data_IF_828450642140
#
_entry.id   IF_828450642140
#
_cell.length_a   1.000
_cell.length_b   1.000
_cell.length_c   1.000
_cell.angle_alpha   90.00
_cell.angle_beta   90.00
_cell.angle_gamma   90.00
#
_symmetry.space_group_name_H-M   'P 1'
#
loop_
_entity.id
_entity.type
_entity.pdbx_description
1 polymer ?
#
# COMPACT_ATOMS: atom_id res chain seq x y z
N UNK A 1 -24.47 46.75 13.44
CA UNK A 1 -22.84 46.31 13.02
C UNK A 1 -22.41 45.22 11.90
N UNK A 2 -23.29 44.23 12.00
CA UNK A 2 -22.95 43.11 11.07
C UNK A 2 -23.35 43.19 9.46
N UNK A 3 -24.07 44.18 8.95
CA UNK A 3 -24.18 43.90 7.41
C UNK A 3 -22.46 44.87 6.88
N UNK A 4 -21.89 45.60 7.53
CA UNK A 4 -21.07 46.56 7.00
C UNK A 4 -19.46 45.33 6.31
N UNK A 5 -19.45 44.27 7.46
CA UNK A 5 -18.05 42.67 7.41
C UNK A 5 -18.50 41.96 6.45
N UNK A 6 -20.02 41.97 5.51
CA UNK A 6 -20.15 41.24 4.71
C UNK A 6 -19.97 41.79 3.22
N UNK A 7 -20.06 43.32 3.21
CA UNK A 7 -20.12 43.53 1.63
C UNK A 7 -18.47 43.80 1.32
N UNK A 8 -17.55 44.14 2.53
CA UNK A 8 -16.35 44.30 2.14
C UNK A 8 -15.70 42.85 1.94
N UNK A 9 -15.75 41.88 2.24
CA UNK A 9 -15.39 40.88 2.13
C UNK A 9 -15.89 40.06 0.44
N UNK A 10 -16.92 40.41 0.09
CA UNK A 10 -17.71 40.14 -0.91
C UNK A 10 -16.41 41.16 -2.24
N UNK A 11 -16.34 42.52 -1.83
CA UNK A 11 -15.45 43.45 -2.46
C UNK A 11 -14.32 42.53 -2.78
N UNK A 12 -13.16 41.86 -1.65
CA UNK A 12 -12.19 41.05 -1.64
C UNK A 12 -12.06 40.32 -2.87
N UNK A 13 -12.86 39.25 -2.21
CA UNK A 13 -12.80 38.12 -3.35
C UNK A 13 -13.44 38.52 -4.66
N UNK A 14 -13.91 39.24 -5.39
CA UNK A 14 -14.19 39.84 -6.56
C UNK A 14 -12.83 40.41 -7.46
N UNK A 15 -12.31 41.53 -6.19
CA UNK A 15 -10.93 42.26 -6.76
C UNK A 15 -9.87 40.95 -6.55
N UNK A 16 -10.25 39.85 -5.69
CA UNK A 16 -8.77 38.62 -6.46
C UNK A 16 -9.03 37.84 -7.57
N UNK A 17 -10.37 37.74 -8.05
CA UNK A 17 -10.80 37.01 -8.88
C UNK A 17 -10.62 38.04 -10.32
N UNK A 18 -11.06 39.39 -10.08
CA UNK A 18 -10.50 40.26 -11.53
C UNK A 18 -8.93 40.06 -11.40
N UNK A 19 -8.07 39.90 -10.68
CA UNK A 19 -6.30 40.28 -10.64
C UNK A 19 -6.18 38.71 -10.82
N UNK A 20 -6.85 37.18 -10.80
CA UNK A 20 -6.50 35.91 -11.35
C UNK A 20 -7.02 36.09 -13.12
N UNK A 21 -7.91 37.03 -13.11
CA UNK A 21 -8.29 36.73 -14.72
C UNK A 21 -7.40 37.46 -15.08
N UNK A 22 -6.91 38.77 -15.38
CA UNK A 22 -6.19 39.81 -15.46
C UNK A 22 -4.61 39.15 -15.89
N UNK A 23 -4.44 38.69 -15.11
CA UNK A 23 -2.75 37.48 -14.93
C UNK A 23 -2.59 36.38 -15.97
N UNK A 24 -4.25 35.69 -16.31
CA UNK A 24 -4.24 34.78 -17.16
C UNK A 24 -4.28 35.49 -18.90
N UNK A 25 -5.14 36.66 -18.71
CA UNK A 25 -5.11 37.13 -20.12
C UNK A 25 -4.03 37.68 -20.50
N UNK A 26 -3.13 38.57 -19.50
CA UNK A 26 -2.20 39.18 -19.68
C UNK A 26 -0.47 37.72 -20.36
N UNK A 27 -0.80 36.59 -19.59
CA UNK A 27 0.04 35.24 -19.68
C UNK A 27 -0.59 35.01 -21.19
N UNK A 28 -1.46 34.71 -21.65
CA UNK A 28 -2.31 34.11 -23.16
C UNK A 28 -1.66 35.10 -23.94
N UNK A 29 -1.66 36.37 -23.66
CA UNK A 29 -1.29 37.55 -24.81
C UNK A 29 0.35 37.29 -24.56
N UNK A 30 1.02 37.55 -23.71
CA UNK A 30 2.60 37.22 -24.21
C UNK A 30 2.48 36.02 -24.72
N UNK A 31 2.26 34.92 -24.52
CA UNK A 31 2.20 33.95 -25.22
C UNK A 31 1.93 33.39 -26.73
N UNK A 32 1.10 35.15 -27.09
CA UNK A 32 0.57 34.85 -28.60
C UNK A 32 1.82 35.72 -29.39
N UNK A 33 2.35 36.43 -28.61
CA UNK A 33 3.12 37.40 -28.88
C UNK A 33 4.13 37.02 -29.40
N UNK A 34 4.48 35.92 -29.12
CA UNK A 34 6.01 35.34 -29.24
C UNK A 34 6.28 34.16 -29.88
N UNK A 35 4.69 34.09 -30.46
CA UNK A 35 4.32 33.22 -32.09
C UNK A 35 4.24 33.31 -33.23
N UNK A 36 5.62 33.88 -33.35
CA UNK A 36 6.30 34.52 -34.89
C UNK A 36 7.64 33.98 -35.72
N UNK A 37 8.37 33.21 -34.88
CA UNK A 37 9.08 32.29 -35.68
C UNK A 37 8.98 30.58 -35.28
N UNK A 38 9.00 29.93 -36.39
CA UNK A 38 8.78 28.15 -36.69
C UNK A 38 9.57 28.02 -35.43
N UNK A 39 8.47 27.48 -34.32
CA UNK A 39 9.22 26.63 -33.46
C UNK A 39 8.76 24.92 -34.67
N UNK A 40 9.93 24.48 -34.63
CA UNK A 40 9.70 22.49 -34.92
C UNK A 40 8.93 22.35 -33.28
N UNK A 41 7.83 22.23 -33.38
CA UNK A 41 7.16 21.42 -32.20
C UNK A 41 7.76 20.12 -32.68
N UNK A 42 8.87 20.03 -30.96
CA UNK A 42 9.01 18.80 -31.29
C UNK A 42 8.28 18.11 -29.69
N UNK A 43 7.32 17.18 -30.52
CA UNK A 43 6.22 16.13 -29.79
C UNK A 43 7.13 15.31 -29.31
N UNK A 44 7.45 15.86 -27.90
CA UNK A 44 8.20 14.85 -26.69
C UNK A 44 6.92 14.09 -26.85
N UNK A 45 6.74 13.06 -27.66
CA UNK A 45 5.62 11.89 -27.04
C UNK A 45 6.23 11.68 -25.62
N UNK A 46 5.41 12.01 -24.97
CA UNK A 46 5.56 11.33 -23.08
C UNK A 46 5.43 9.91 -23.11
N UNK A 47 6.72 9.57 -23.26
CA UNK A 47 6.45 7.67 -23.24
C UNK A 47 5.02 7.82 -22.23
N UNK A 48 4.12 6.76 -22.69
CA UNK A 48 2.91 6.30 -21.48
C UNK A 48 3.48 5.53 -19.96
N UNK A 49 3.21 6.05 -19.19
CA UNK A 49 4.06 5.35 -17.93
C UNK A 49 3.39 4.02 -18.32
N UNK A 50 4.22 3.09 -18.25
CA UNK A 50 4.15 1.59 -18.17
C UNK A 50 2.82 1.35 -16.80
N UNK A 51 1.92 0.29 -16.62
CA UNK A 51 0.92 -0.23 -15.85
C UNK A 51 1.88 -1.03 -14.70
N UNK A 52 1.86 -1.15 -13.31
CA UNK A 52 1.59 -2.42 -12.76
C UNK A 52 1.49 -3.84 -13.89
N UNK A 53 2.16 -4.63 -13.38
CA UNK A 53 1.82 -6.11 -13.79
C UNK A 53 0.08 -6.24 -13.79
N UNK A 54 -0.19 -6.38 -14.08
CA UNK A 54 -2.17 -7.07 -13.57
C UNK A 54 -2.26 -8.38 -13.50
N UNK A 55 -1.41 -8.89 -12.21
CA UNK A 55 -1.20 -9.65 -11.62
C UNK A 55 -1.48 -9.73 -10.34
N UNK A 56 -2.22 -10.46 -9.47
CA UNK A 56 -2.71 -10.24 -7.94
C UNK A 56 -1.61 -11.56 -7.51
N UNK A 57 -1.13 -11.32 -6.10
CA UNK A 57 -0.23 -12.39 -5.88
C UNK A 57 -0.33 -12.47 -4.16
N UNK A 58 -0.99 -13.45 -3.69
CA UNK A 58 -1.46 -13.86 -2.29
C UNK A 58 -0.73 -15.33 -1.80
N UNK A 59 -0.28 -14.98 -0.10
CA UNK A 59 0.06 -16.60 0.03
C UNK A 59 -1.29 -17.20 1.12
N UNK A 60 -1.47 -18.30 0.79
CA UNK A 60 -2.04 -18.92 2.22
C UNK A 60 -2.19 -20.85 1.86
N UNK A 61 -1.84 -21.14 3.66
CA UNK A 61 -1.16 -22.13 4.00
C UNK A 61 -2.23 -23.09 4.99
N UNK A 62 -2.92 -22.23 5.28
CA UNK A 62 -4.14 -22.77 5.95
C UNK A 62 -5.02 -23.57 5.39
N UNK A 63 -5.88 -24.31 6.16
CA UNK A 63 -6.64 -24.96 6.47
C UNK A 63 -8.05 -24.33 5.45
N UNK A 64 -9.02 -24.71 4.36
CA UNK A 64 -9.41 -24.50 4.20
C UNK A 64 -10.54 -23.08 4.65
N UNK A 65 -10.64 -21.90 4.84
CA UNK A 65 -11.08 -20.76 5.46
C UNK A 65 -12.57 -20.24 4.48
N UNK A 66 -13.60 -20.17 4.83
CA UNK A 66 -15.02 -19.74 4.27
C UNK A 66 -14.48 -17.80 4.28
N UNK A 67 -14.00 -17.18 5.15
CA UNK A 67 -13.71 -15.97 4.93
C UNK A 67 -12.72 -15.37 4.05
N UNK A 68 -11.72 -16.49 4.47
CA UNK A 68 -10.67 -16.04 3.21
C UNK A 68 -11.46 -16.35 1.72
N UNK A 69 -12.46 -17.54 1.48
CA UNK A 69 -12.37 -17.70 0.05
C UNK A 69 -13.15 -16.83 -0.24
N UNK A 70 -14.10 -15.88 0.20
CA UNK A 70 -14.85 -14.93 0.14
C UNK A 70 -14.40 -13.66 -0.05
N UNK A 71 -13.57 -13.39 0.31
CA UNK A 71 -12.40 -12.10 0.16
C UNK A 71 -11.52 -12.45 -1.19
N UNK A 72 -11.36 -13.57 -1.34
CA UNK A 72 -10.80 -14.04 -2.90
C UNK A 72 -11.42 -13.33 -4.37
N UNK A 73 -12.90 -14.18 -3.66
CA UNK A 73 -14.23 -14.30 -4.97
C UNK A 73 -14.34 -12.46 -4.67
N UNK A 74 -13.96 -11.46 -3.85
CA UNK A 74 -14.08 -9.98 -4.19
C UNK A 74 -13.05 -9.52 -5.46
N UNK A 75 -11.93 -9.96 -5.13
CA UNK A 75 -10.87 -9.95 -6.11
C UNK A 75 -11.06 -10.59 -7.20
N UNK A 76 -11.69 -11.33 -7.85
CA UNK A 76 -12.12 -12.23 -8.90
C UNK A 76 -12.98 -11.00 -10.43
N UNK A 77 -14.25 -10.88 -8.62
CA UNK A 77 -15.55 -10.05 -9.33
C UNK A 77 -14.70 -8.58 -9.54
N UNK A 78 -14.20 -7.43 -9.23
CA UNK A 78 -13.72 -6.17 -9.46
C UNK A 78 -12.28 -6.44 -10.48
N UNK A 79 -12.03 -7.46 -10.40
CA UNK A 79 -10.54 -7.41 -11.23
C UNK A 79 -10.60 -8.41 -11.94
N UNK A 80 -11.65 -8.72 -13.09
CA UNK A 80 -11.68 -9.60 -13.88
C UNK A 80 -10.57 -9.84 -15.11
N UNK A 81 -9.54 -8.78 -15.54
CA UNK A 81 -8.35 -8.70 -16.01
C UNK A 81 -7.31 -9.38 -15.29
N UNK A 82 -7.37 -9.02 -14.03
CA UNK A 82 -6.21 -9.41 -13.22
C UNK A 82 -6.73 -10.85 -12.90
N UNK A 83 -4.56 -11.70 -13.30
CA UNK A 83 -4.31 -12.86 -12.62
C UNK A 83 -4.15 -13.16 -11.71
N UNK A 84 -4.80 -13.98 -10.76
CA UNK A 84 -4.79 -14.03 -9.61
C UNK A 84 -4.31 -15.36 -9.40
N UNK A 85 -2.95 -15.36 -8.31
CA UNK A 85 -2.26 -16.56 -8.20
C UNK A 85 -2.26 -16.47 -6.12
N UNK A 86 -2.96 -17.58 -5.81
CA UNK A 86 -2.79 -17.88 -4.64
C UNK A 86 -1.90 -18.93 -4.54
N UNK A 87 -0.61 -18.44 -3.66
CA UNK A 87 0.63 -19.10 -3.20
C UNK A 87 0.61 -19.80 -2.25
N UNK A 88 0.68 -21.43 -2.43
CA UNK A 88 1.05 -21.66 -0.98
C UNK A 88 2.49 -23.11 -1.37
N UNK A 89 2.72 -24.10 -0.48
CA UNK A 89 3.97 -24.67 -0.70
C UNK A 89 3.60 -25.92 -1.55
N UNK A 90 2.44 -25.84 -1.83
CA UNK A 90 3.03 -27.33 -3.27
C UNK A 90 2.62 -26.49 -4.55
N UNK A 91 2.67 -25.26 -4.46
CA UNK A 91 2.54 -24.55 -6.06
C UNK A 91 3.70 -23.80 -5.62
N UNK A 92 4.73 -22.97 -4.51
CA UNK A 92 5.45 -22.36 -4.55
C UNK A 92 6.58 -22.49 -5.67
N UNK A 93 7.49 -23.85 -5.63
CA UNK A 93 8.09 -23.85 -6.95
C UNK A 93 8.10 -23.72 -7.84
N UNK A 94 7.03 -23.44 -8.41
CA UNK A 94 6.38 -23.07 -10.00
C UNK A 94 6.34 -21.67 -10.35
N UNK A 95 6.50 -20.73 -9.59
CA UNK A 95 7.04 -19.56 -9.67
C UNK A 95 7.92 -19.13 -8.90
N UNK A 96 8.56 -19.65 -7.97
CA UNK A 96 10.18 -19.31 -7.35
C UNK A 96 10.89 -20.48 -7.51
N UNK A 97 11.44 -21.42 -8.69
CA UNK A 97 11.96 -22.17 -8.31
C UNK A 97 13.46 -22.37 -8.46
N UNK A 98 14.26 -21.21 -8.11
CA UNK A 98 15.43 -20.60 -8.54
C UNK A 98 15.64 -20.06 -6.52
N UNK A 99 14.53 -20.00 -6.08
CA UNK A 99 15.21 -19.45 -5.26
C UNK A 99 14.81 -20.58 -3.70
N UNK A 100 16.01 -19.83 -2.78
CA UNK A 100 16.33 -21.37 -1.58
C UNK A 100 14.95 -20.61 -0.68
N UNK A 101 13.94 -20.62 -0.83
CA UNK A 101 12.84 -20.40 0.68
C UNK A 101 13.09 -21.09 1.55
N UNK A 102 13.84 -22.46 1.54
CA UNK A 102 13.99 -23.30 2.56
C UNK A 102 14.16 -22.87 3.82
N UNK A 103 13.18 -23.85 5.02
CA UNK A 103 12.66 -23.29 6.11
C UNK A 103 13.99 -23.17 6.70
N UNK A 104 15.66 -24.17 6.69
CA UNK A 104 16.53 -24.41 7.25
C UNK A 104 17.30 -23.41 8.36
N UNK A 105 16.72 -22.16 7.93
CA UNK A 105 17.30 -21.13 8.11
C UNK A 105 16.34 -20.20 9.47
N UNK A 106 15.19 -20.98 9.49
CA UNK A 106 14.01 -20.46 10.47
C UNK A 106 13.59 -21.42 10.99
N UNK A 107 13.98 -22.78 10.79
CA UNK A 107 13.59 -23.83 11.92
C UNK A 107 14.48 -23.44 13.20
N UNK A 108 14.15 -22.96 14.32
CA UNK A 108 14.42 -22.88 15.51
C UNK A 108 14.39 -21.58 15.66
N UNK A 109 14.22 -20.37 14.65
CA UNK A 109 13.72 -19.01 14.66
C UNK A 109 12.18 -19.33 14.60
N UNK A 110 11.76 -18.42 15.62
CA UNK A 110 9.70 -18.12 15.55
C UNK A 110 9.85 -18.08 14.33
N UNK A 111 9.83 -19.12 13.22
CA UNK A 111 9.04 -19.62 12.29
C UNK A 111 7.76 -19.53 12.37
N UNK A 112 7.01 -18.61 11.90
CA UNK A 112 5.66 -18.43 11.52
C UNK A 112 5.19 -18.35 10.14
N UNK A 113 4.15 -18.94 10.08
CA UNK A 113 3.75 -18.96 8.80
C UNK A 113 3.55 -17.43 7.81
N UNK A 114 3.25 -16.56 9.05
CA UNK A 114 3.16 -15.35 8.85
C UNK A 114 4.47 -14.95 8.39
N UNK A 115 5.75 -15.35 8.68
CA UNK A 115 7.16 -14.64 8.48
C UNK A 115 7.51 -15.29 6.92
N UNK A 116 6.79 -16.27 7.03
CA UNK A 116 7.62 -17.10 5.58
C UNK A 116 6.28 -16.58 4.77
N UNK A 117 5.36 -16.00 5.04
CA UNK A 117 4.47 -15.04 3.68
C UNK A 117 5.36 -13.88 3.60
N UNK A 118 6.04 -13.43 4.46
CA UNK A 118 6.60 -11.88 3.97
C UNK A 118 7.78 -12.41 3.78
N UNK A 119 8.87 -13.50 3.19
CA UNK A 119 9.63 -13.93 2.78
C UNK A 119 9.25 -13.94 1.26
N UNK A 120 7.70 -14.76 0.76
CA UNK A 120 7.24 -15.27 -0.01
C UNK A 120 6.85 -13.93 -1.26
N UNK A 121 6.72 -13.09 -0.68
CA UNK A 121 5.49 -11.60 -0.87
C UNK A 121 7.32 -10.61 -1.61
N UNK A 122 8.28 -10.75 -0.67
CA UNK A 122 9.11 -9.92 -1.28
C UNK A 122 10.10 -10.94 -2.16
N UNK A 123 9.74 -11.79 -2.45
CA UNK A 123 10.74 -12.52 -3.72
C UNK A 123 9.76 -12.52 -5.09
N UNK A 124 8.63 -12.78 -4.70
CA UNK A 124 7.56 -12.71 -6.18
C UNK A 124 7.48 -11.44 -6.31
N UNK A 125 7.04 -10.10 -5.60
CA UNK A 125 7.08 -8.86 -6.08
C UNK A 125 8.46 -8.59 -6.67
N UNK A 126 9.62 -9.07 -6.28
CA UNK A 126 10.97 -8.45 -6.92
C UNK A 126 11.38 -9.23 -8.68
N UNK A 127 10.85 -10.35 -8.64
CA UNK A 127 10.72 -11.13 -10.11
C UNK A 127 9.61 -10.43 -10.74
N UNK A 128 8.57 -10.79 -10.70
CA UNK A 128 7.49 -10.58 -11.24
C UNK A 128 6.70 -8.90 -10.94
N UNK A 129 6.57 -8.03 -10.18
CA UNK A 129 6.17 -7.30 -9.98
C UNK A 129 4.12 -7.61 -9.71
N UNK A 130 3.68 -6.65 -9.97
CA UNK A 130 2.17 -6.55 -9.71
C UNK A 130 2.06 -6.27 -8.03
N UNK A 131 1.01 -7.11 -8.02
CA UNK A 131 0.14 -6.91 -6.39
C UNK A 131 0.21 -8.10 -5.60
N UNK A 132 0.99 -8.00 -4.09
CA UNK A 132 0.65 -8.30 -3.45
C UNK A 132 -0.42 -7.52 -2.60
N UNK A 133 -1.41 -8.62 -2.04
CA UNK A 133 -2.67 -8.43 -0.73
C UNK A 133 -2.79 -10.02 0.11
N UNK A 134 -2.80 -9.74 1.22
CA UNK A 134 -2.85 -10.34 2.03
C UNK A 134 -4.57 -10.83 1.74
N UNK A 135 -4.48 -12.17 2.18
CA UNK A 135 -5.65 -13.08 1.83
C UNK A 135 -6.62 -12.41 2.60
N UNK A 136 -6.84 -12.11 3.57
CA UNK A 136 -7.31 -11.21 4.25
C UNK A 136 -8.36 -9.68 3.74
N UNK A 137 -8.29 -9.61 2.81
CA UNK A 137 -8.51 -8.41 2.01
C UNK A 137 -9.42 -8.51 1.04
N UNK A 138 -10.73 -7.64 1.67
CA UNK A 138 -12.05 -7.29 0.57
C UNK A 138 -11.64 -6.05 -0.46
N UNK A 139 -12.02 -6.68 -1.75
CA UNK A 139 -12.28 -5.78 -2.62
C UNK A 139 -13.75 -4.66 -2.61
N UNK A 140 -14.01 -3.58 -2.29
CA UNK A 140 -14.91 -3.34 -3.14
C UNK A 140 -15.33 -2.83 -4.55
N UNK A 141 -14.14 -2.45 -4.64
CA UNK A 141 -14.04 -1.38 -6.23
C UNK A 141 -12.61 -1.99 -7.31
N UNK A 142 -12.44 -2.00 -8.49
CA UNK A 142 -11.37 -2.37 -9.22
C UNK A 142 -10.14 -1.98 -8.55
N UNK A 143 -9.06 -1.87 -9.13
CA UNK A 143 -7.94 -1.77 -8.34
C UNK A 143 -6.93 -1.21 -9.26
N UNK A 144 -7.63 -0.10 -10.26
CA UNK A 144 -7.60 0.30 -11.43
C UNK A 144 -7.34 1.86 -10.82
N UNK A 145 -7.92 2.20 -9.92
CA UNK A 145 -7.43 3.43 -9.23
C UNK A 145 -5.81 3.57 -9.08
N UNK A 146 -5.29 2.20 -8.13
CA UNK A 146 -3.38 2.59 -7.97
C UNK A 146 -3.15 2.52 -9.44
N UNK A 147 -3.68 2.00 -10.29
CA UNK A 147 -3.18 2.03 -12.17
C UNK A 147 -3.00 3.36 -12.21
N UNK A 148 -4.19 4.21 -11.69
CA UNK A 148 -4.32 5.66 -11.96
C UNK A 148 -3.33 6.34 -10.89
N UNK A 149 -3.33 6.20 -9.89
CA UNK A 149 -1.89 6.79 -9.01
C UNK A 149 -0.58 6.83 -9.75
N UNK A 150 -0.52 5.57 -10.56
CA UNK A 150 0.87 4.91 -11.39
C UNK A 150 1.18 5.53 -12.68
N UNK A 151 -0.15 6.29 -13.16
CA UNK A 151 -0.36 6.72 -14.40
C UNK A 151 0.02 8.56 -14.19
N UNK A 152 -0.58 9.02 -12.99
CA UNK A 152 -0.48 10.37 -12.62
C UNK A 152 1.06 10.87 -12.20
N UNK A 153 1.43 10.04 -11.39
CA UNK A 153 2.50 10.02 -10.62
C UNK A 153 4.06 9.12 -11.14
N UNK A 154 4.15 8.53 -11.85
CA UNK A 154 5.58 7.64 -12.76
C UNK A 154 5.91 7.18 -11.67
N UNK A 155 5.36 6.72 -10.48
CA UNK A 155 5.84 5.83 -9.07
C UNK A 155 5.92 4.64 -9.36
N UNK A 156 7.18 4.15 -8.83
CA UNK A 156 6.94 2.74 -9.23
C UNK A 156 6.75 1.90 -8.18
N UNK A 157 6.35 1.96 -6.51
CA UNK A 157 5.47 1.38 -5.63
C UNK A 157 4.25 2.64 -5.55
N UNK A 158 3.13 1.67 -5.01
CA UNK A 158 1.94 2.18 -4.34
C UNK A 158 1.79 1.34 -3.02
N UNK A 159 2.01 1.87 -2.00
CA UNK A 159 1.50 1.24 -1.02
C UNK A 159 0.61 1.94 0.17
N UNK A 160 0.77 1.13 1.96
CA UNK A 160 0.33 1.99 2.80
C UNK A 160 1.30 2.21 3.96
N UNK A 161 1.19 3.17 4.41
CA UNK A 161 1.43 3.48 5.85
C UNK A 161 0.59 3.10 7.38
N UNK A 162 1.52 2.85 8.54
CA UNK A 162 0.55 2.73 9.42
C UNK A 162 1.07 4.30 10.08
N UNK A 163 0.20 5.32 11.08
CA UNK A 163 0.44 6.70 11.45
C UNK A 163 0.56 6.61 12.52
N UNK A 164 -0.17 5.91 13.28
CA UNK A 164 0.36 4.95 14.50
C UNK A 164 1.66 4.40 14.66
N UNK A 165 2.42 4.08 14.09
CA UNK A 165 3.78 3.48 14.59
C UNK A 165 4.90 4.35 14.06
N UNK A 166 3.97 5.53 13.10
CA UNK A 166 5.49 6.43 12.29
C UNK A 166 5.79 7.18 13.03
N UNK A 167 7.16 7.50 13.46
CA UNK A 167 7.42 8.79 14.26
C UNK A 167 7.25 10.40 13.34
N UNK A 168 6.83 11.02 13.80
CA UNK A 168 6.21 12.23 13.37
C UNK A 168 7.65 12.64 13.17
N UNK A 169 8.77 12.94 13.04
CA UNK A 169 9.35 13.48 12.46
C UNK A 169 10.23 12.89 11.15
N UNK A 170 9.51 11.81 10.91
CA UNK A 170 10.07 11.14 9.81
C UNK A 170 8.78 10.42 8.84
N UNK A 171 7.64 10.85 9.31
CA UNK A 171 6.22 10.21 8.64
C UNK A 171 6.49 11.17 6.85
N UNK A 172 7.51 12.26 6.31
CA UNK A 172 7.65 12.36 5.56
C UNK A 172 8.36 12.07 4.49
N UNK A 173 9.73 10.90 5.10
CA UNK A 173 11.07 10.74 4.43
C UNK A 173 10.54 9.16 4.68
N UNK A 174 10.29 8.68 5.66
CA UNK A 174 10.29 7.00 6.21
C UNK A 174 9.31 6.90 7.13
N UNK A 175 8.05 6.81 6.64
CA UNK A 175 6.97 6.63 7.61
C UNK A 175 6.87 4.57 7.83
N UNK A 176 6.29 3.89 8.63
CA UNK A 176 5.91 2.69 8.76
C UNK A 176 5.24 1.96 8.30
N UNK A 177 5.76 1.42 6.81
CA UNK A 177 5.35 0.98 5.60
C UNK A 177 4.65 -0.45 6.11
N UNK A 178 3.27 -0.68 5.66
CA UNK A 178 2.40 -1.63 5.97
C UNK A 178 2.95 -2.97 4.94
N UNK A 179 3.03 -4.03 5.02
CA UNK A 179 3.51 -5.01 4.49
C UNK A 179 1.93 -5.81 3.32
N UNK A 180 1.30 -6.12 3.78
CA UNK A 180 -0.04 -6.49 3.46
C UNK A 180 -0.75 -6.55 2.04
N UNK A 181 -0.44 -5.21 2.13
CA UNK A 181 -0.81 -4.97 0.42
C UNK A 181 0.08 -4.16 -0.25
N UNK A 182 0.53 -3.87 -1.50
CA UNK A 182 1.41 -2.81 -2.09
C UNK A 182 1.66 -3.46 -3.71
N UNK A 183 1.51 -2.59 -4.82
CA UNK A 183 1.88 -3.03 -6.27
C UNK A 183 3.12 -1.85 -6.32
N UNK A 184 3.57 -2.62 -7.15
CA UNK A 184 4.98 -2.55 -7.88
C UNK A 184 5.39 -2.91 -9.14
N UNK A 185 5.92 -2.05 -9.49
CA UNK A 185 6.68 -2.10 -11.39
C UNK A 185 7.87 -3.40 -11.15
N UNK A 186 7.85 -4.56 -12.43
CA UNK A 186 8.92 -5.51 -12.29
C UNK A 186 9.87 -4.56 -12.08
N UNK A 187 10.82 -5.48 -11.47
CA UNK A 187 12.40 -4.58 -10.98
C UNK A 187 12.60 -3.48 -10.18
N UNK A 188 11.76 -3.13 -9.14
CA UNK A 188 10.77 -2.53 -8.79
C UNK A 188 12.42 -2.23 -7.64
N UNK A 189 13.45 -1.46 -7.38
CA UNK A 189 14.37 -0.89 -6.88
C UNK A 189 14.01 -1.17 -5.18
N UNK A 190 12.76 -0.45 -4.89
CA UNK A 190 12.76 -0.72 -3.32
C UNK A 190 12.27 -2.01 -3.20
N UNK A 191 11.76 -2.68 -3.51
CA UNK A 191 11.52 -4.25 -3.68
C UNK A 191 12.60 -4.80 -3.72
N UNK A 192 13.62 -4.78 -4.30
CA UNK A 192 14.71 -5.49 -4.45
C UNK A 192 15.29 -5.32 -2.72
N UNK A 193 15.78 -4.03 -2.95
CA UNK A 193 16.58 -3.64 -1.42
C UNK A 193 15.91 -4.39 -0.49
N UNK A 194 14.36 -4.32 -0.60
CA UNK A 194 13.98 -4.71 0.79
C UNK A 194 13.67 -5.99 1.06
N UNK A 195 14.06 -6.77 -0.49
CA UNK A 195 13.92 -8.40 -0.19
C UNK A 195 15.43 -8.49 0.48
N UNK A 196 16.71 -7.57 0.11
CA UNK A 196 17.99 -8.26 0.17
C UNK A 196 18.13 -8.04 0.99
N UNK A 197 18.07 -6.86 1.67
CA UNK A 197 17.74 -6.66 3.38
C UNK A 197 17.00 -7.45 4.60
N UNK A 198 15.80 -7.75 4.11
CA UNK A 198 14.69 -8.98 5.28
C UNK A 198 15.20 -10.09 5.04
N UNK A 199 16.28 -10.63 3.94
CA UNK A 199 16.62 -12.32 3.55
C UNK A 199 18.16 -11.98 4.56
N UNK A 200 18.71 -10.97 5.38
CA UNK A 200 19.76 -10.60 6.25
C UNK A 200 19.33 -11.19 7.41
N UNK A 201 18.51 -11.03 7.50
CA UNK A 201 17.48 -12.00 9.15
C UNK A 201 18.40 -13.41 9.14
N UNK A 202 18.60 -14.25 8.37
CA UNK A 202 19.25 -15.93 8.77
C UNK A 202 20.48 -15.28 9.05
N UNK A 203 21.63 -14.44 8.72
CA UNK A 203 22.75 -14.66 8.82
C UNK A 203 22.73 -14.20 10.56
N UNK A 204 21.87 -14.06 11.42
CA UNK A 204 21.77 -13.77 12.88
C UNK A 204 21.35 -14.91 13.50
N UNK A 205 21.86 -15.22 14.45
CA UNK A 205 21.66 -16.00 15.54
C UNK A 205 20.07 -16.31 16.06
N UNK A 206 19.55 -15.23 16.28
CA UNK A 206 18.18 -14.50 16.79
C UNK A 206 17.76 -13.59 16.11
N UNK A 207 16.28 -13.24 15.93
CA UNK A 207 15.74 -11.99 15.49
C UNK A 207 16.34 -10.97 16.16
N UNK A 208 16.48 -11.15 18.06
CA UNK A 208 16.86 -9.84 18.11
C UNK A 208 17.90 -9.90 18.31
N UNK A 209 18.99 -10.32 17.87
CA UNK A 209 20.60 -9.96 17.76
C UNK A 209 20.25 -9.11 16.32
N UNK A 210 19.56 -9.85 15.20
CA UNK A 210 18.98 -8.13 13.67
C UNK A 210 18.53 -7.10 14.56
N UNK A 211 17.73 -7.05 15.08
CA UNK A 211 16.98 -6.23 15.69
C UNK A 211 18.23 -5.46 16.32
N UNK A 212 18.63 -5.80 17.30
CA UNK A 212 19.78 -5.17 18.02
C UNK A 212 21.07 -4.40 16.98
N UNK A 213 21.38 -5.36 15.85
CA UNK A 213 22.13 -4.62 14.95
C UNK A 213 21.53 -3.73 14.21
N UNK A 214 19.91 -3.71 13.70
CA UNK A 214 19.76 -2.77 13.35
C UNK A 214 19.47 -1.35 14.15
N UNK A 215 19.08 -1.67 15.48
CA UNK A 215 18.88 -0.61 15.95
C UNK A 215 20.30 0.46 16.77
N UNK A 216 21.01 0.18 15.80
CA UNK A 216 22.48 1.39 15.77
C UNK A 216 22.31 2.51 15.14
N UNK A 217 21.61 1.95 14.05
CA UNK A 217 21.84 2.93 13.13
C UNK A 217 20.02 3.58 12.51
N UNK A 218 18.91 3.00 12.87
CA UNK A 218 17.53 2.74 12.69
C UNK A 218 16.41 2.79 13.96
N UNK A 219 15.74 4.31 13.90
CA UNK A 219 14.85 4.29 14.98
C UNK A 219 13.54 3.44 14.16
N UNK A 220 12.84 2.45 14.98
CA UNK A 220 12.09 1.89 14.95
C UNK A 220 11.37 1.64 16.26
N UNK A 221 11.80 3.00 17.18
CA UNK A 221 11.17 2.58 18.70
C UNK A 221 9.71 2.41 18.68
N UNK A 222 9.19 2.84 17.26
CA UNK A 222 7.27 3.36 17.78
C UNK A 222 6.46 1.89 17.29
N UNK A 223 7.58 1.30 16.51
CA UNK A 223 6.78 -0.08 15.60
C UNK A 223 6.87 -1.07 17.04
N UNK A 224 5.33 -1.47 17.82
CA UNK A 224 5.00 -2.55 18.69
C UNK A 224 5.74 -4.03 18.15
N UNK A 225 5.67 -4.81 18.92
CA UNK A 225 6.40 -6.01 18.30
C UNK A 225 7.26 -6.21 17.34
N UNK A 226 8.26 -5.70 17.73
CA UNK A 226 9.10 -5.74 15.88
C UNK A 226 10.04 -6.70 16.23
N UNK A 227 9.68 -7.75 17.14
CA UNK A 227 9.91 -9.06 16.22
C UNK A 227 9.34 -9.80 15.58
N UNK A 228 7.82 -9.72 16.01
CA UNK A 228 6.85 -10.12 14.89
C UNK A 228 6.47 -9.40 13.77
N UNK A 229 7.24 -7.42 14.06
CA UNK A 229 6.74 -6.89 12.40
C UNK A 229 8.24 -6.48 12.23
N UNK A 230 9.04 -7.75 11.78
CA UNK A 230 10.28 -7.50 11.24
C UNK A 230 10.74 -7.33 10.09
N UNK A 231 9.65 -7.52 9.09
CA UNK A 231 9.83 -6.88 8.12
C UNK A 231 9.07 -5.42 7.89
N UNK A 232 8.59 -4.47 8.52
CA UNK A 232 8.25 -3.38 8.94
C UNK A 232 9.72 -2.64 9.07
N UNK A 233 10.44 -3.26 10.23
CA UNK A 233 11.87 -2.76 10.57
C UNK A 233 12.85 -2.72 9.33
N UNK A 234 12.89 -3.91 8.38
CA UNK A 234 13.93 -3.70 7.79
C UNK A 234 13.34 -2.99 6.23
N UNK A 235 12.41 -2.21 6.07
CA UNK A 235 11.49 -1.61 5.65
C UNK A 235 12.43 0.09 6.04
N UNK A 236 12.00 0.11 7.31
CA UNK A 236 12.52 1.53 8.17
C UNK A 236 14.16 1.65 8.32
N UNK A 237 14.54 0.18 8.40
CA UNK A 237 16.08 0.25 8.01
C UNK A 237 16.70 1.31 6.68
N UNK A 238 15.57 0.56 5.43
CA UNK A 238 16.01 0.77 4.10
C UNK A 238 15.82 2.63 3.77
N UNK A 239 14.75 2.88 4.42
CA UNK A 239 14.39 4.25 4.14
C UNK A 239 15.31 5.25 5.14
N UNK A 240 15.53 4.99 5.96
CA UNK A 240 16.01 5.88 7.15
C UNK A 240 17.53 5.52 6.73
N UNK A 241 18.42 4.65 5.46
CA UNK A 241 19.85 4.76 5.97
C UNK A 241 20.45 4.54 4.26
N UNK A 242 19.54 4.34 3.11
CA UNK A 242 19.42 4.51 1.86
C UNK A 242 18.72 5.23 0.94
N UNK A 243 17.88 5.51 1.35
CA UNK A 243 16.86 6.10 0.43
C UNK A 243 15.62 6.29 0.96
N UNK A 244 14.88 7.97 1.03
CA UNK A 244 13.64 8.41 1.27
C UNK A 244 12.59 7.46 0.45
N UNK A 245 11.61 7.49 1.06
CA UNK A 245 10.58 6.61 -0.12
C UNK A 245 9.74 8.03 -1.50
N UNK A 246 10.30 8.93 -1.44
CA UNK A 246 10.55 10.01 -2.60
C UNK A 246 12.01 9.45 -3.18
N UNK A 247 12.46 8.98 -2.85
CA UNK A 247 13.96 8.72 -3.44
C UNK A 247 13.89 7.36 -4.39
N UNK A 248 13.41 6.28 -3.56
CA UNK A 248 12.56 5.02 -3.99
C UNK A 248 11.49 5.63 -5.56
N UNK A 249 10.91 6.63 -5.11
CA UNK A 249 9.36 6.92 -5.95
C UNK A 249 8.70 6.23 -5.61
N UNK A 250 8.16 6.42 -4.28
CA UNK A 250 7.17 5.47 -3.73
C UNK A 250 6.04 6.60 -3.31
N UNK A 251 4.72 5.92 -3.63
CA UNK A 251 3.49 6.87 -2.91
C UNK A 251 2.69 5.77 -1.94
N UNK A 252 2.46 6.23 -0.83
CA UNK A 252 1.97 5.84 0.26
C UNK A 252 0.98 6.54 0.73
N UNK A 253 -0.17 5.46 1.16
CA UNK A 253 -1.62 6.12 1.55
C UNK A 253 -1.63 6.04 3.12
N UNK A 254 -2.38 6.55 3.98
CA UNK A 254 -2.31 6.37 5.52
C UNK A 254 -3.77 5.26 5.39
N UNK A 255 -3.31 3.89 6.16
CA UNK A 255 -4.18 2.95 6.60
C UNK A 255 -5.46 3.55 6.97
N UNK A 256 -5.11 4.23 8.17
CA UNK A 256 -6.48 4.95 9.22
C UNK A 256 -7.54 5.59 8.34
N UNK A 257 -6.58 6.22 7.66
CA UNK A 257 -7.76 7.05 6.88
C UNK A 257 -8.23 6.12 5.40
N UNK A 258 -7.96 5.08 4.90
CA UNK A 258 -8.20 4.12 4.46
C UNK A 258 -8.70 2.85 4.42
N UNK A 259 -7.67 1.97 3.89
CA UNK A 259 -7.83 -0.09 4.22
C UNK A 259 -9.01 0.06 5.66
N UNK A 260 -7.83 0.56 6.89
CA UNK A 260 -8.67 0.89 8.41
C UNK A 260 -9.29 1.71 8.33
N UNK A 261 -9.72 2.52 7.97
CA UNK A 261 -10.58 3.24 8.46
C UNK A 261 -12.01 3.21 9.20
N UNK A 262 -12.13 1.82 8.98
CA UNK A 262 -13.60 0.95 10.02
C UNK A 262 -12.93 0.66 11.14
N UNK A 263 -11.79 0.19 11.11
CA UNK A 263 -11.00 -0.02 12.70
C UNK A 263 -10.62 1.28 13.39
N UNK A 264 -9.98 2.37 12.56
CA UNK A 264 -9.91 3.32 13.09
C UNK A 264 -10.90 3.90 14.22
N UNK A 265 -12.31 3.85 13.14
CA UNK A 265 -13.32 4.77 13.56
C UNK A 265 -14.24 3.94 14.60
N UNK A 266 -14.00 2.54 14.74
CA UNK A 266 -14.67 1.97 16.09
C UNK A 266 -13.04 1.00 17.01
N UNK A 267 -12.46 1.93 17.02
CA UNK A 267 -11.16 1.97 18.41
C UNK A 267 -10.53 0.42 18.15
N UNK A 268 -10.26 0.57 17.22
CA UNK A 268 -9.46 -1.20 16.70
C UNK A 268 -10.00 -2.66 17.54
N UNK A 269 -11.68 -2.06 17.48
CA UNK A 269 -12.10 -3.22 18.36
C UNK A 269 -12.88 -4.11 17.07
N UNK A 270 -12.49 -5.55 17.37
CA UNK A 270 -12.69 -6.25 15.87
C UNK A 270 -14.05 -6.77 15.84
N UNK A 271 -14.95 -7.26 17.25
CA UNK A 271 -16.23 -7.01 16.73
C UNK A 271 -17.22 -5.74 16.21
N UNK A 272 -16.76 -4.93 16.69
CA UNK A 272 -17.55 -3.79 16.40
C UNK A 272 -17.21 -3.53 14.97
N UNK A 273 -15.83 -3.39 14.42
CA UNK A 273 -15.40 -2.79 13.18
C UNK A 273 -16.00 -3.94 12.23
N UNK A 274 -16.00 -4.78 12.51
CA UNK A 274 -16.65 -6.02 11.30
C UNK A 274 -18.35 -5.81 11.56
N UNK A 275 -19.05 -5.74 12.77
CA UNK A 275 -20.17 -5.10 12.43
C UNK A 275 -20.66 -3.80 11.89
N UNK A 276 -19.42 -3.08 11.87
CA UNK A 276 -20.44 -1.62 10.89
C UNK A 276 -19.45 -2.22 9.75
N UNK A 277 -18.29 -2.97 9.08
CA UNK A 277 -18.31 -3.43 8.14
C UNK A 277 -19.64 -4.40 6.87
N UNK A 278 -19.91 -5.01 8.24
CA UNK A 278 -21.02 -5.98 7.47
C UNK A 278 -22.29 -4.69 7.32
N UNK A 279 -22.12 -3.93 8.11
CA UNK A 279 -23.72 -3.11 7.62
C UNK A 279 -23.60 -2.21 6.87
N UNK A 280 -21.92 -2.01 5.85
CA UNK A 280 -21.77 -1.11 4.53
C UNK A 280 -21.13 0.70 5.60
N UNK A 281 -20.71 0.48 6.44
CA UNK A 281 -20.13 1.34 7.44
C UNK A 281 -18.52 1.37 7.06
N UNK A 282 -17.90 1.25 5.88
CA UNK A 282 -16.92 1.28 5.29
C UNK A 282 -16.14 2.96 4.86
N UNK A 283 -16.64 3.35 4.77
CA UNK A 283 -16.72 4.85 3.99
C UNK A 283 -16.32 4.82 2.77
N UNK A 284 -16.82 4.02 1.95
CA UNK A 284 -16.69 3.49 0.59
C UNK A 284 -15.36 3.17 -0.21
N UNK A 285 -14.52 2.59 0.63
CA UNK A 285 -12.85 2.36 0.84
C UNK A 285 -13.18 1.19 -0.28
N UNK A 286 -11.87 1.29 -1.56
CA UNK A 286 -12.08 0.18 -2.58
C UNK A 286 -11.73 -1.06 -2.37
N UNK A 287 -10.60 -1.10 -0.80
CA UNK A 287 -9.98 -1.87 -0.21
C UNK A 287 -10.32 -1.91 0.89
N UNK A 288 -10.53 -2.88 1.76
CA UNK A 288 -10.99 -3.10 3.29
C UNK A 288 -9.65 -4.40 3.51
N UNK A 289 -8.85 -4.18 4.63
CA UNK A 289 -7.93 -4.76 5.34
C UNK A 289 -8.44 -5.78 6.56
N UNK A 290 -8.63 -6.78 6.79
CA UNK A 290 -8.48 -7.56 8.25
C UNK A 290 -7.57 -8.43 8.51
N UNK A 291 -7.33 -7.59 9.82
CA UNK A 291 -6.03 -8.42 10.51
C UNK A 291 -6.43 -9.78 10.97
N UNK A 292 -5.79 -10.74 12.03
CA UNK A 292 -6.15 -12.01 12.05
C UNK A 292 -7.51 -12.26 13.18
N UNK A 293 -7.19 -11.21 13.90
CA UNK A 293 -8.54 -11.07 14.82
C UNK A 293 -10.08 -10.40 14.19
N UNK A 294 -9.83 -9.59 13.44
CA UNK A 294 -11.62 -9.04 12.71
C UNK A 294 -11.92 -10.79 11.50
N UNK A 295 -10.37 -11.17 11.30
CA UNK A 295 -11.13 -12.04 10.37
C UNK A 295 -12.33 -13.37 11.55
N UNK A 296 -11.32 -13.91 12.56
CA UNK A 296 -12.00 -14.61 13.24
C UNK A 296 -13.38 -13.61 13.49
N UNK A 297 -13.74 -12.64 14.17
CA UNK A 297 -14.84 -11.75 14.17
C UNK A 297 -16.11 -12.06 13.37
N UNK A 298 -15.31 -12.06 11.90
CA UNK A 298 -16.18 -12.37 10.71
C UNK A 298 -17.02 -13.68 10.42
N UNK A 299 -16.13 -14.78 11.19
CA UNK A 299 -16.66 -16.34 10.95
C UNK A 299 -18.02 -15.97 11.69
N UNK A 300 -18.02 -15.45 13.08
CA UNK A 300 -18.88 -15.76 13.54
C UNK A 300 -20.17 -14.70 13.80
N UNK A 301 -19.68 -13.25 12.74
CA UNK A 301 -21.01 -12.16 12.20
C UNK A 301 -21.79 -13.03 11.54
N UNK A 302 -22.75 -12.26 12.31
CA UNK A 302 -24.83 -12.95 11.90
C UNK A 302 -24.73 -12.43 10.24
N UNK A 303 -24.54 -11.16 9.92
CA UNK A 303 -24.56 -10.66 8.54
C UNK A 303 -23.47 -10.53 7.64
N UNK A 304 -22.67 -11.62 7.98
CA UNK A 304 -21.51 -12.16 7.05
C UNK A 304 -22.09 -12.74 5.63
N UNK A 305 -22.85 -13.31 5.69
CA UNK A 305 -23.47 -13.93 4.54
C UNK A 305 -23.95 -12.89 3.30
N UNK A 306 -24.95 -12.26 4.16
CA UNK A 306 -25.41 -11.17 3.67
C UNK A 306 -24.80 -9.90 3.18
N UNK A 307 -23.42 -9.50 4.01
CA UNK A 307 -22.31 -8.76 3.17
C UNK A 307 -21.85 -9.09 2.27
N UNK A 308 -21.23 -10.59 2.24
CA UNK A 308 -20.58 -10.54 1.21
C UNK A 308 -20.95 -11.29 -0.10
N UNK A 309 -22.50 -11.18 -0.53
CA UNK A 309 -23.77 -11.70 -1.10
C UNK A 309 -23.46 -10.69 -2.28
N UNK A 310 -23.83 -9.10 -0.89
CA UNK A 310 -23.27 -8.35 -1.83
C UNK A 310 -22.13 -7.52 -3.10
N UNK A 311 -21.63 -8.23 -2.57
CA UNK A 311 -19.77 -8.16 -2.94
C UNK A 311 -19.29 -9.20 -3.67
N UNK A 312 -19.70 -10.34 -3.61
CA UNK A 312 -19.43 -11.52 -4.40
C UNK A 312 -20.17 -11.62 -5.60
#
# INVERSE_FOLDING_TARGET
>A
MAHYSSARKAFHVAALVACIITIVFLGWWVLRSVSGEGFETVTTTSEAVAPFPKKIWSYWDGDNNEVINRCVKTWSKFNPDYKIVMLNRANLAQYLPDEDLSVKPWEGYDYTPQRFSDMVRLHILRQEGGFWMDATIVCHASLDWIQQIRRDTGCNFVGYYIDQFTNENRRDTSPTLESWFFACTQGCEFVRDWCNEFRTIVDYDTIDLYLDEVRKTTDFSTIPNATYLTIHVSAQKLMQNRKTKDDYGMVLLRAEDTAFSYLNKNGWDPAKSVNALTRGDFDNQPVIKMRGCERTAMEDEPNRETYFARIT
#
